data_IF_497051268581
#
_entry.id   IF_497051268581
#
_cell.length_a   1.000
_cell.length_b   1.000
_cell.length_c   1.000
_cell.angle_alpha   90.00
_cell.angle_beta   90.00
_cell.angle_gamma   90.00
#
_symmetry.space_group_name_H-M   'P 1'
#
loop_
_entity.id
_entity.type
_entity.pdbx_description
1 polymer ?
#
# COMPACT_ATOMS: atom_id res chain seq x y z
N UNK A 1 -12.91 9.06 -15.09
CA UNK A 1 -12.54 9.69 -13.90
C UNK A 1 -14.24 10.14 -13.31
N UNK A 2 -14.71 9.88 -11.98
CA UNK A 2 -15.83 10.78 -11.57
C UNK A 2 -15.19 12.13 -11.41
N UNK A 3 -16.42 13.32 -12.14
CA UNK A 3 -15.44 14.58 -11.22
C UNK A 3 -16.03 14.60 -9.94
N UNK A 4 -14.98 15.34 -9.20
CA UNK A 4 -15.00 15.84 -7.55
C UNK A 4 -16.08 16.35 -7.55
N UNK A 5 -17.39 15.89 -6.88
CA UNK A 5 -18.38 17.05 -6.28
C UNK A 5 -18.14 18.06 -5.55
N UNK A 6 -18.76 19.21 -5.90
CA UNK A 6 -18.39 20.83 -4.79
C UNK A 6 -17.58 20.58 -3.63
N UNK A 7 -18.41 19.40 -2.75
CA UNK A 7 -17.56 19.25 -1.57
C UNK A 7 -16.19 18.78 -1.52
N UNK A 8 -15.94 17.52 -2.27
CA UNK A 8 -15.01 17.09 -2.53
C UNK A 8 -13.67 18.26 -2.57
N UNK A 9 -14.31 18.98 -3.63
CA UNK A 9 -12.89 19.78 -4.29
C UNK A 9 -12.99 20.90 -3.23
N UNK A 10 -14.19 21.19 -2.14
CA UNK A 10 -13.79 21.99 -1.28
C UNK A 10 -12.73 21.58 -0.24
N UNK A 11 -13.29 20.55 0.21
CA UNK A 11 -12.49 19.77 1.04
C UNK A 11 -10.79 19.49 0.93
N UNK A 12 -10.26 19.31 -0.07
CA UNK A 12 -9.20 19.06 -0.87
C UNK A 12 -8.65 19.94 -0.65
N UNK A 13 -9.18 21.45 -1.49
CA UNK A 13 -8.80 22.46 -1.13
C UNK A 13 -8.10 22.85 0.51
N UNK A 14 -9.12 22.64 1.35
CA UNK A 14 -8.49 22.62 3.01
C UNK A 14 -7.31 21.81 3.01
N UNK A 15 -7.25 20.82 2.75
CA UNK A 15 -6.16 19.70 2.95
C UNK A 15 -5.11 20.18 2.05
N UNK A 16 -5.02 20.88 1.05
CA UNK A 16 -4.09 21.10 0.27
C UNK A 16 -3.49 22.69 0.86
N UNK A 17 -4.35 23.17 1.93
CA UNK A 17 -4.00 24.56 2.88
C UNK A 17 -3.17 24.28 4.07
N UNK A 18 -3.80 23.08 4.69
CA UNK A 18 -3.21 22.18 5.94
C UNK A 18 -1.89 21.73 5.20
N UNK A 19 -1.38 21.05 4.52
CA UNK A 19 -0.15 20.81 3.87
C UNK A 19 1.03 21.91 3.45
N UNK A 20 0.76 23.58 3.99
CA UNK A 20 1.71 24.63 3.72
C UNK A 20 1.63 24.61 4.77
N UNK A 21 1.51 24.17 6.15
CA UNK A 21 2.06 23.86 7.27
C UNK A 21 3.17 23.75 7.88
N UNK A 22 3.85 24.24 8.66
CA UNK A 22 5.20 23.40 9.18
C UNK A 22 4.96 22.32 9.56
N UNK A 23 4.03 22.07 10.94
CA UNK A 23 3.10 20.80 11.33
C UNK A 23 2.05 20.88 11.39
N UNK A 24 1.74 19.29 10.99
CA UNK A 24 0.03 19.20 11.46
C UNK A 24 -0.20 18.67 12.41
N UNK A 25 -1.24 19.06 13.12
CA UNK A 25 -1.46 18.10 13.83
C UNK A 25 -2.41 16.47 13.84
N UNK A 26 -2.79 15.70 14.64
CA UNK A 26 -2.94 14.23 14.31
C UNK A 26 -4.32 14.46 13.81
N UNK A 27 -5.37 15.50 14.03
CA UNK A 27 -6.82 15.25 13.67
C UNK A 27 -6.35 16.14 11.87
N UNK A 28 -5.71 16.97 11.50
CA UNK A 28 -5.15 17.55 10.30
C UNK A 28 -4.84 16.62 9.68
N UNK A 29 -3.90 15.86 9.81
CA UNK A 29 -2.95 14.86 9.22
C UNK A 29 -4.40 13.45 9.01
N UNK A 30 -5.29 13.10 9.62
CA UNK A 30 -6.37 12.46 9.30
C UNK A 30 -7.60 13.09 8.16
N UNK A 31 -7.60 14.51 8.33
CA UNK A 31 -8.32 15.32 7.37
C UNK A 31 -7.89 15.20 6.17
N UNK A 32 -6.80 15.18 6.20
CA UNK A 32 -5.29 15.39 4.55
C UNK A 32 -5.77 13.71 3.93
N UNK A 33 -5.54 12.92 4.89
CA UNK A 33 -5.75 11.63 4.40
C UNK A 33 -6.74 11.08 4.05
N UNK A 34 -8.24 11.57 4.20
CA UNK A 34 -9.59 11.87 4.02
C UNK A 34 -9.94 12.74 3.04
N UNK A 35 -9.13 13.92 2.17
CA UNK A 35 -9.80 14.74 1.77
C UNK A 35 -8.91 15.00 0.87
N UNK A 36 -7.22 14.27 0.44
CA UNK A 36 -6.77 14.65 -0.49
C UNK A 36 -7.23 13.35 -1.50
N UNK A 37 -7.41 13.80 -2.59
CA UNK A 37 -8.02 13.24 -3.80
C UNK A 37 -6.68 13.24 -5.21
N UNK A 38 -6.26 12.17 -5.56
CA UNK A 38 -5.53 12.16 -6.57
C UNK A 38 -6.08 12.79 -7.84
N UNK A 39 -7.75 12.32 -8.02
CA UNK A 39 -8.34 12.75 -9.14
C UNK A 39 -8.03 14.49 -9.45
N UNK A 40 -7.55 14.54 -8.75
CA UNK A 40 -7.56 16.34 -8.96
C UNK A 40 -6.27 16.40 -9.41
N UNK A 41 -5.10 16.23 -9.85
CA UNK A 41 -4.39 15.81 -10.71
C UNK A 41 -4.37 14.90 -12.11
N UNK A 42 -4.18 15.65 -13.19
CA UNK A 42 -4.39 14.67 -14.57
C UNK A 42 -3.37 13.79 -14.53
N UNK A 43 -2.10 13.64 -13.85
CA UNK A 43 -1.39 12.63 -14.38
C UNK A 43 -1.52 11.20 -13.87
N UNK A 44 -2.54 11.42 -12.33
CA UNK A 44 -3.00 9.76 -12.01
C UNK A 44 -3.97 8.92 -12.42
N UNK A 45 -4.72 8.99 -13.32
CA UNK A 45 -5.58 8.05 -13.56
C UNK A 45 -4.91 7.20 -14.65
N UNK A 46 -3.79 7.28 -15.19
CA UNK A 46 -3.16 6.25 -15.56
C UNK A 46 -2.10 5.49 -14.50
N UNK A 47 -1.89 5.93 -13.76
CA UNK A 47 -1.26 4.91 -13.10
C UNK A 47 -1.97 3.81 -12.61
N UNK A 48 -3.01 3.70 -12.09
CA UNK A 48 -4.23 2.81 -10.86
C UNK A 48 -4.15 2.93 -9.58
N UNK A 49 -3.36 4.46 -9.14
CA UNK A 49 -3.19 4.25 -8.11
C UNK A 49 -4.12 4.93 -7.28
N UNK A 50 -4.86 4.18 -6.45
CA UNK A 50 -5.83 5.10 -5.35
C UNK A 50 -5.19 5.10 -3.72
N UNK A 51 -5.59 5.86 -3.67
CA UNK A 51 -5.09 6.31 -1.88
C UNK A 51 -6.14 5.17 -0.78
N UNK A 52 -5.28 4.32 -0.42
CA UNK A 52 -5.96 4.22 1.24
C UNK A 52 -7.00 4.61 1.91
N UNK A 53 -8.61 4.51 1.92
CA UNK A 53 -8.83 4.91 2.54
C UNK A 53 -8.56 5.05 4.29
N UNK A 54 -8.19 5.82 5.09
CA UNK A 54 -8.05 5.54 6.54
C UNK A 54 -8.37 4.25 7.38
N UNK A 55 -10.16 4.20 7.04
CA UNK A 55 -10.22 2.78 8.39
C UNK A 55 -9.86 1.82 7.98
N UNK A 56 -9.59 1.18 5.98
CA UNK A 56 -9.07 0.42 5.90
C UNK A 56 -7.71 -0.11 6.11
N UNK A 57 -7.14 1.23 6.06
CA UNK A 57 -5.52 1.38 6.16
C UNK A 57 -5.54 0.85 7.98
N UNK A 58 -6.54 1.29 9.04
CA UNK A 58 -5.99 0.85 10.74
C UNK A 58 -6.46 -0.88 10.92
N UNK A 59 -7.31 -0.92 9.19
CA UNK A 59 -7.95 -2.74 9.69
C UNK A 59 -6.79 -3.70 9.24
N UNK A 60 -5.90 -2.69 7.99
CA UNK A 60 -4.58 -3.66 7.08
C UNK A 60 -3.39 -3.46 8.67
N UNK A 61 -3.30 -2.60 9.19
CA UNK A 61 -2.23 -2.94 10.06
C UNK A 61 -2.81 -3.35 11.86
N UNK A 62 -3.70 -3.87 11.62
CA UNK A 62 -4.08 -4.97 12.87
C UNK A 62 -3.60 -6.73 12.00
N UNK A 63 -3.90 -6.54 10.65
CA UNK A 63 -2.86 -7.46 10.36
C UNK A 63 -1.90 -8.42 10.33
N UNK A 64 -0.74 -7.02 10.66
CA UNK A 64 0.74 -6.91 11.32
C UNK A 64 0.99 -8.13 12.49
N UNK A 65 1.79 -8.64 12.41
CA UNK A 65 1.72 -9.30 13.68
C UNK A 65 2.05 -8.48 14.76
N UNK A 66 1.80 -9.15 15.80
CA UNK A 66 1.56 -8.88 17.07
C UNK A 66 2.58 -9.13 17.84
N UNK A 67 3.76 -7.74 18.46
CA UNK A 67 4.79 -8.18 19.51
C UNK A 67 4.67 -7.41 20.32
N UNK A 68 5.01 -7.66 21.51
CA UNK A 68 5.23 -7.35 22.80
C UNK A 68 5.67 -6.00 23.33
N UNK A 69 7.06 -5.84 22.19
CA UNK A 69 8.34 -5.03 22.12
C UNK A 69 8.43 -4.97 20.38
N UNK A 70 7.90 -3.67 19.85
CA UNK A 70 8.24 -3.61 18.21
C UNK A 70 9.85 -2.85 18.44
N UNK A 71 10.79 -2.38 19.15
CA UNK A 71 11.97 -2.32 19.54
C UNK A 71 12.51 -2.84 17.67
N UNK A 72 12.96 -1.99 17.08
CA UNK A 72 13.93 -2.61 16.01
C UNK A 72 13.02 -3.62 15.07
N UNK A 73 11.72 -3.70 14.65
CA UNK A 73 10.99 -4.02 13.40
C UNK A 73 10.90 -3.20 12.81
N UNK A 74 11.18 -3.87 11.67
CA UNK A 74 11.63 -3.20 10.41
C UNK A 74 10.37 -3.69 9.34
N UNK A 75 9.16 -2.60 8.96
CA UNK A 75 8.16 -2.76 8.37
C UNK A 75 8.65 -1.94 7.13
N UNK A 76 8.29 -2.61 5.82
CA UNK A 76 8.30 -1.76 4.53
C UNK A 76 7.04 -1.43 4.16
N UNK A 77 6.98 -0.25 3.95
CA UNK A 77 5.55 0.41 3.30
C UNK A 77 5.76 0.29 1.72
N UNK A 78 5.45 -0.68 0.45
CA UNK A 78 5.81 -0.25 -0.74
C UNK A 78 4.78 0.18 -1.08
N UNK A 79 4.70 1.06 -2.51
CA UNK A 79 3.78 1.73 -3.04
C UNK A 79 3.12 2.58 -1.79
N UNK A 80 3.67 3.69 -1.25
CA UNK A 80 2.84 4.31 -0.03
C UNK A 80 2.46 4.86 -0.11
N UNK A 81 2.22 5.68 -1.29
CA UNK A 81 1.32 6.89 -1.96
C UNK A 81 1.83 7.68 -1.02
N UNK A 82 0.73 8.54 -0.28
CA UNK A 82 1.04 9.89 0.93
C UNK A 82 1.19 9.26 2.45
N UNK A 83 1.32 8.31 2.51
CA UNK A 83 1.49 7.11 3.90
C UNK A 83 0.65 7.06 4.71
N UNK A 84 -0.54 6.78 4.28
CA UNK A 84 -1.39 6.46 5.13
C UNK A 84 -1.43 5.12 5.75
N UNK A 85 -0.84 4.08 5.04
CA UNK A 85 -0.47 2.71 5.59
C UNK A 85 0.52 2.86 6.56
N UNK A 86 1.15 3.37 6.35
CA UNK A 86 3.07 3.71 7.41
C UNK A 86 1.93 4.91 8.82
N UNK A 87 1.19 5.32 8.61
CA UNK A 87 0.98 6.40 9.54
C UNK A 87 -0.38 5.35 10.51
N UNK A 88 -0.89 4.67 10.31
CA UNK A 88 -1.81 3.42 10.92
C UNK A 88 -0.72 3.12 11.59
N UNK A 89 0.09 1.97 10.60
CA UNK A 89 0.95 1.23 11.09
C UNK A 89 2.11 1.63 13.22
N UNK A 90 2.77 2.73 12.59
CA UNK A 90 3.26 3.11 13.75
C UNK A 90 2.34 3.73 14.75
N UNK A 91 1.13 3.94 14.73
CA UNK A 91 0.30 4.15 16.05
C UNK A 91 0.08 2.92 16.57
N UNK A 92 -0.27 1.76 15.90
CA UNK A 92 -0.69 0.26 16.06
C UNK A 92 0.72 -0.32 16.63
N UNK A 93 1.61 -0.49 16.00
CA UNK A 93 3.00 -0.75 16.78
C UNK A 93 4.04 0.67 16.96
N UNK A 94 3.99 1.29 18.06
CA UNK A 94 5.13 2.10 18.27
C UNK A 94 6.37 1.26 19.16
N UNK A 95 7.33 1.98 17.94
CA UNK A 95 8.52 1.42 18.36
C UNK A 95 9.01 0.86 16.99
N UNK A 96 8.46 0.64 16.12
CA UNK A 96 8.94 -0.02 14.56
C UNK A 96 9.40 1.18 14.10
N UNK A 97 10.07 0.70 12.80
CA UNK A 97 10.65 1.20 12.38
C UNK A 97 9.93 1.13 10.86
N UNK A 98 9.41 1.78 10.28
CA UNK A 98 9.05 2.01 9.04
C UNK A 98 9.75 2.65 7.95
N UNK A 99 9.95 2.14 6.64
CA UNK A 99 10.26 2.53 5.22
C UNK A 99 9.16 2.22 4.22
N UNK A 100 9.00 3.77 3.45
CA UNK A 100 8.10 4.15 2.83
C UNK A 100 8.98 3.75 1.41
N UNK A 101 8.02 3.23 0.51
CA UNK A 101 9.09 3.39 -0.96
C UNK A 101 8.01 3.92 -1.87
N UNK A 102 7.83 4.62 -2.44
CA UNK A 102 7.30 5.61 -3.33
C UNK A 102 7.34 6.06 -4.88
N UNK A 103 7.22 6.02 -5.97
CA UNK A 103 7.56 6.57 -6.87
C UNK A 103 7.30 7.45 -7.29
N UNK A 104 6.18 8.26 -7.00
CA UNK A 104 6.05 9.46 -7.28
C UNK A 104 6.56 10.72 -5.68
N UNK A 105 7.37 11.53 -6.71
CA UNK A 105 7.73 12.24 -5.75
C UNK A 105 7.01 13.24 -4.98
N UNK A 106 5.81 13.53 -5.57
CA UNK A 106 5.02 14.51 -4.95
C UNK A 106 4.00 13.96 -3.86
N UNK A 107 3.67 12.69 -3.98
CA UNK A 107 3.59 11.85 -3.20
C UNK A 107 4.43 11.43 -2.43
N UNK A 108 5.62 11.36 -2.22
CA UNK A 108 6.48 11.03 -1.26
C UNK A 108 6.67 12.44 -0.27
N UNK A 109 7.09 13.37 -0.74
CA UNK A 109 6.61 14.70 -0.46
C UNK A 109 5.82 15.09 0.51
N UNK A 110 4.90 14.68 -0.05
CA UNK A 110 3.45 14.64 0.96
C UNK A 110 3.47 14.07 1.58
N UNK A 111 4.17 12.70 1.71
CA UNK A 111 4.08 11.59 2.89
C UNK A 111 5.23 11.86 4.54
N UNK A 112 6.18 12.43 3.65
CA UNK A 112 7.43 13.23 3.97
C UNK A 112 6.37 14.15 5.49
N UNK A 113 5.75 14.94 5.15
CA UNK A 113 5.40 15.54 5.79
C UNK A 113 3.68 15.43 6.80
N UNK A 114 3.02 14.27 6.00
CA UNK A 114 2.67 13.54 6.77
C UNK A 114 2.86 12.58 7.92
N UNK A 115 3.99 11.98 7.49
CA UNK A 115 4.78 10.93 8.53
C UNK A 115 6.35 11.18 8.37
N UNK A 116 6.60 12.14 9.07
CA UNK A 116 8.04 12.54 8.94
C UNK A 116 8.62 11.31 9.93
N UNK A 117 8.27 10.45 10.84
CA UNK A 117 8.98 9.38 11.56
C UNK A 117 9.07 8.11 10.55
N UNK A 118 8.78 7.76 10.01
CA UNK A 118 8.95 7.13 8.36
C UNK A 118 10.58 7.05 7.70
N UNK A 119 11.08 6.64 7.39
CA UNK A 119 12.41 6.75 6.19
C UNK A 119 11.34 6.53 4.76
N UNK A 120 11.48 7.66 3.91
CA UNK A 120 11.11 7.86 2.74
C UNK A 120 12.29 7.89 2.00
N UNK A 121 11.56 7.18 0.54
CA UNK A 121 12.50 6.55 -0.56
C UNK A 121 11.76 6.81 -1.88
N UNK A 122 12.23 7.85 -2.76
CA UNK A 122 11.42 7.84 -3.65
C UNK A 122 12.52 6.35 -4.57
N UNK A 123 11.41 5.61 -5.10
CA UNK A 123 12.49 4.63 -6.12
C UNK A 123 11.32 3.97 -6.80
N UNK A 124 11.20 3.69 -7.42
CA UNK A 124 10.61 2.35 -8.62
C UNK A 124 10.48 0.88 -7.52
N UNK A 125 9.84 0.15 -7.33
CA UNK A 125 9.61 -0.89 -6.46
C UNK A 125 9.80 -2.05 -7.13
N UNK A 126 10.12 -1.85 -8.76
CA UNK A 126 10.63 -3.02 -10.18
C UNK A 126 12.25 -3.05 -9.74
N UNK A 127 12.78 -2.13 -9.08
CA UNK A 127 14.32 -1.83 -8.91
C UNK A 127 14.24 -2.82 -7.99
N UNK A 128 14.52 -4.03 -8.30
CA UNK A 128 14.94 -4.89 -6.77
C UNK A 128 16.45 -5.08 -6.43
N UNK A 129 17.08 -4.51 -7.22
CA UNK A 129 18.52 -4.62 -7.01
C UNK A 129 18.60 -3.96 -5.88
N UNK A 130 18.23 -2.28 -5.97
CA UNK A 130 18.10 -1.37 -5.18
C UNK A 130 17.32 -1.59 -3.81
N UNK A 131 16.28 -2.12 -3.73
CA UNK A 131 15.69 -2.83 -2.69
C UNK A 131 16.15 -3.91 -1.70
N UNK A 132 16.85 -4.55 -2.55
CA UNK A 132 17.71 -5.29 -1.76
C UNK A 132 18.90 -4.58 -0.70
N UNK A 133 19.49 -3.67 -1.70
CA UNK A 133 20.57 -2.92 -0.58
C UNK A 133 19.99 -2.62 0.57
N UNK A 134 18.99 -2.14 1.03
CA UNK A 134 17.86 -1.67 1.99
C UNK A 134 17.80 -2.80 3.06
N UNK A 135 18.31 -3.96 2.51
CA UNK A 135 18.87 -5.12 3.83
C UNK A 135 17.07 -6.04 3.48
N UNK A 136 17.16 -6.28 4.72
CA UNK A 136 15.86 -7.70 5.35
C UNK A 136 14.94 -6.49 6.02
N UNK A 137 12.95 -7.40 5.89
CA UNK A 137 12.36 -6.39 6.40
C UNK A 137 11.89 -7.81 7.26
N UNK A 138 11.06 -7.41 8.79
CA UNK A 138 10.23 -8.06 9.13
C UNK A 138 9.16 -8.60 8.48
N UNK A 139 8.55 -7.57 7.89
CA UNK A 139 7.68 -7.53 7.35
C UNK A 139 6.89 -6.44 5.98
N UNK A 140 5.93 -6.61 4.97
CA UNK A 140 6.04 -6.11 4.18
C UNK A 140 4.16 -5.46 4.59
N UNK A 141 4.41 -4.42 4.04
CA UNK A 141 2.53 -3.95 3.90
C UNK A 141 2.57 -3.16 2.36
N UNK A 142 1.62 -2.83 2.18
CA UNK A 142 1.08 -2.41 0.95
C UNK A 142 0.01 -2.94 0.37
N UNK A 143 -0.67 -1.40 -0.31
CA UNK A 143 -1.83 -1.41 -0.99
C UNK A 143 -1.06 -1.11 -2.39
N UNK A 144 -0.74 -2.18 -3.16
CA UNK A 144 -0.19 -2.22 -4.81
C UNK A 144 -1.47 -1.38 -5.60
N UNK A 145 -0.71 -1.00 -6.94
CA UNK A 145 -1.86 -0.85 -8.06
C UNK A 145 -2.17 -2.13 -8.53
N UNK A 146 -3.51 -2.41 -9.23
CA UNK A 146 -4.08 -3.14 -9.12
C UNK A 146 -3.95 -3.44 -11.17
N UNK A 147 -4.04 -4.51 -11.37
CA UNK A 147 -3.99 -5.31 -12.66
C UNK A 147 -3.16 -4.83 -13.25
N UNK A 148 -3.19 -4.57 -14.69
CA UNK A 148 -2.11 -4.37 -15.99
C UNK A 148 -1.45 -2.51 -15.87
N UNK A 149 -0.28 -2.55 -15.24
CA UNK A 149 0.08 -1.26 -15.36
C UNK A 149 1.50 -1.38 -16.01
N UNK A 150 1.72 -0.14 -16.70
CA UNK A 150 2.49 -0.54 -17.49
C UNK A 150 4.04 -0.52 -17.07
N UNK A 151 4.20 0.39 -15.99
CA UNK A 151 5.33 0.44 -15.18
C UNK A 151 5.76 -1.10 -14.57
N UNK A 152 5.06 -1.93 -14.82
CA UNK A 152 5.76 -3.36 -14.58
C UNK A 152 5.68 -4.57 -15.33
N UNK A 153 6.13 -3.99 -16.44
CA UNK A 153 6.57 -4.54 -17.97
C UNK A 153 7.45 -4.84 -18.10
N UNK A 154 8.51 -5.94 -18.01
CA UNK A 154 9.99 -6.34 -17.97
C UNK A 154 10.59 -6.53 -16.48
N UNK A 155 10.41 -6.64 -15.07
CA UNK A 155 11.23 -6.52 -14.49
C UNK A 155 11.96 -7.44 -13.98
N UNK A 156 13.37 -7.66 -13.95
CA UNK A 156 13.96 -8.64 -14.02
C UNK A 156 14.05 -8.71 -12.65
N UNK A 157 14.02 -10.29 -12.38
CA UNK A 157 14.05 -10.85 -10.92
C UNK A 157 12.11 -11.27 -10.51
N UNK A 158 11.65 -10.86 -10.61
CA UNK A 158 10.19 -10.91 -10.72
C UNK A 158 9.93 -12.53 -10.83
N UNK A 159 9.38 -13.80 -10.21
CA UNK A 159 8.64 -14.56 -10.70
C UNK A 159 7.84 -15.25 -11.44
N UNK A 160 6.87 -13.90 -11.03
CA UNK A 160 5.18 -13.64 -11.52
C UNK A 160 5.46 -12.90 -12.73
N UNK A 161 5.25 -13.92 -14.28
CA UNK A 161 5.36 -13.14 -15.40
C UNK A 161 3.87 -12.55 -16.10
N UNK A 162 2.77 -13.58 -14.95
CA UNK A 162 1.30 -12.38 -15.19
C UNK A 162 1.25 -11.10 -15.47
N UNK A 163 -0.53 -10.28 -15.97
CA UNK A 163 -0.38 -9.01 -15.63
C UNK A 163 -0.87 -8.42 -14.77
N UNK A 164 -0.62 -8.85 -13.42
CA UNK A 164 -1.25 -8.28 -12.21
C UNK A 164 -0.28 -7.71 -11.68
N UNK A 165 -0.41 -6.50 -11.40
CA UNK A 165 0.52 -5.58 -10.26
C UNK A 165 0.38 -6.24 -9.11
N UNK A 166 -0.19 -6.28 -8.55
CA UNK A 166 -0.34 -6.41 -7.49
C UNK A 166 0.32 -7.77 -6.52
N UNK A 167 -0.03 -9.28 -7.35
CA UNK A 167 0.65 -10.22 -7.60
C UNK A 167 2.46 -10.21 -7.53
N UNK A 168 2.61 -8.74 -8.65
CA UNK A 168 4.32 -8.70 -8.76
C UNK A 168 4.69 -7.80 -7.46
N UNK A 169 4.20 -7.02 -7.37
CA UNK A 169 4.46 -6.19 -5.86
C UNK A 169 4.73 -7.35 -4.39
N UNK A 170 3.57 -8.52 -4.37
CA UNK A 170 4.20 -9.31 -3.77
C UNK A 170 4.92 -9.87 -4.05
N UNK A 171 5.17 -10.40 -4.81
CA UNK A 171 6.43 -11.24 -5.00
C UNK A 171 7.72 -10.70 -5.18
N UNK A 172 7.71 -9.37 -5.55
CA UNK A 172 9.34 -8.43 -5.04
C UNK A 172 8.65 -8.29 -3.27
N UNK A 173 7.74 -8.10 -2.80
CA UNK A 173 8.15 -8.08 -0.96
C UNK A 173 8.55 -9.22 -0.84
N UNK A 174 8.37 -10.63 -1.07
CA UNK A 174 8.85 -11.78 -0.20
C UNK A 174 10.31 -11.72 -0.94
N UNK A 175 11.17 -10.66 -1.50
CA UNK A 175 12.85 -11.03 -1.97
C UNK A 175 13.03 -10.44 -0.75
N UNK A 176 12.16 -8.87 0.01
CA UNK A 176 13.06 -8.41 1.35
C UNK A 176 12.30 -8.81 2.34
N UNK A 177 11.30 -9.18 2.59
CA UNK A 177 10.09 -9.10 3.42
C UNK A 177 10.27 -10.74 3.93
N UNK A 178 9.74 -11.58 5.33
CA UNK A 178 9.61 -12.03 5.61
C UNK A 178 8.34 -12.64 5.57
N UNK A 179 7.13 -11.72 5.63
CA UNK A 179 5.93 -11.54 5.66
C UNK A 179 5.21 -10.48 5.58
N UNK A 180 3.96 -10.58 4.93
CA UNK A 180 3.44 -9.46 4.79
C UNK A 180 2.04 -9.58 4.66
N UNK A 181 1.29 -7.93 4.89
CA UNK A 181 -0.28 -7.93 4.24
C UNK A 181 -0.58 -6.84 3.20
N UNK A 182 -1.02 -7.31 2.31
CA UNK A 182 -1.34 -6.58 1.58
C UNK A 182 -2.75 -6.45 0.81
N UNK A 183 -3.39 -5.11 0.90
CA UNK A 183 -4.97 -4.63 0.27
C UNK A 183 -5.08 -4.93 -1.26
N UNK A 184 -5.35 -6.09 -1.44
CA UNK A 184 -6.06 -6.67 -3.09
C UNK A 184 -7.48 -6.61 -3.02
N UNK A 185 -7.88 -6.85 -4.54
CA UNK A 185 -8.83 -6.95 -4.88
C UNK A 185 -9.40 -8.37 -5.22
N UNK A 186 -10.44 -8.79 -4.81
CA UNK A 186 -11.06 -10.12 -3.77
C UNK A 186 -11.09 -11.15 -5.16
N UNK A 187 -10.93 -10.74 -6.35
CA UNK A 187 -10.84 -11.53 -7.56
C UNK A 187 -9.32 -11.99 -7.71
N UNK A 188 -8.37 -11.71 -7.18
CA UNK A 188 -7.43 -11.55 -6.56
C UNK A 188 -6.83 -12.64 -5.69
N UNK A 189 -7.45 -12.87 -5.02
CA UNK A 189 -7.25 -13.52 -3.42
C UNK A 189 -7.59 -15.58 -4.07
N UNK A 190 -6.83 -16.26 -3.41
CA UNK A 190 -7.58 -17.65 -3.30
C UNK A 190 -8.92 -17.78 -2.53
N UNK A 191 -9.93 -17.16 -2.19
CA UNK A 191 -10.94 -16.92 -1.68
C UNK A 191 -11.94 -15.71 -1.93
N UNK A 192 -13.18 -16.06 -1.05
CA UNK A 192 -14.43 -15.03 -1.40
C UNK A 192 -15.10 -14.94 -0.21
N UNK A 193 -15.21 -13.66 0.40
CA UNK A 193 -16.23 -13.27 1.54
C UNK A 193 -17.54 -12.53 1.49
N UNK A 194 -16.99 -11.55 0.06
CA UNK A 194 -18.24 -10.43 -0.25
C UNK A 194 -19.59 -11.22 -0.93
N UNK A 195 -20.68 -11.41 -0.83
CA UNK A 195 -21.19 -11.62 -1.24
C UNK A 195 -21.54 -12.92 -1.01
N UNK A 196 -21.04 -13.75 -0.21
CA UNK A 196 -21.40 -15.47 0.05
C UNK A 196 -21.44 -15.55 1.46
N UNK A 197 -22.61 -16.40 1.96
CA UNK A 197 -22.92 -16.60 3.64
C UNK A 197 -21.85 -16.34 4.12
N UNK A 198 -20.76 -17.33 4.23
CA UNK A 198 -19.45 -17.70 4.75
C UNK A 198 -18.34 -17.52 4.14
N UNK A 199 -17.00 -17.00 4.65
CA UNK A 199 -16.01 -17.90 3.79
C UNK A 199 -15.83 -19.22 2.55
N UNK A 200 -15.38 -19.02 1.36
CA UNK A 200 -15.31 -19.72 0.58
C UNK A 200 -13.49 -19.90 -0.09
N UNK A 201 -13.25 -21.30 -0.04
CA UNK A 201 -12.11 -21.19 -1.03
C UNK A 201 -12.71 -20.77 -2.38
N UNK A 202 -11.83 -20.41 -3.39
CA UNK A 202 -12.00 -19.73 -4.51
C UNK A 202 -10.38 -19.25 -5.79
N UNK A 203 -10.51 -20.48 -6.24
CA UNK A 203 -8.72 -20.11 -6.74
C UNK A 203 -9.46 -20.02 -8.17
N UNK A 204 -8.76 -18.81 -8.34
CA UNK A 204 -8.93 -18.01 -10.04
C UNK A 204 -7.77 -18.61 -10.72
N UNK A 205 -7.58 -18.56 -11.93
CA UNK A 205 -6.37 -19.43 -12.77
C UNK A 205 -5.37 -18.26 -12.68
N UNK A 206 -5.35 -17.11 -12.47
CA UNK A 206 -4.52 -15.71 -11.96
C UNK A 206 -3.75 -16.33 -10.78
N UNK A 207 -4.53 -16.60 -9.49
CA UNK A 207 -4.21 -16.88 -8.38
C UNK A 207 -2.70 -18.07 -8.52
N UNK A 208 -3.70 -19.48 -9.15
CA UNK A 208 -3.15 -20.74 -9.68
C UNK A 208 -2.09 -20.46 -10.05
N UNK A 209 -1.81 -19.26 -11.28
CA UNK A 209 -0.49 -19.35 -11.74
C UNK A 209 0.53 -18.40 -11.12
N UNK A 210 0.04 -17.73 -10.32
CA UNK A 210 0.67 -16.84 -9.29
C UNK A 210 1.50 -17.84 -8.36
N UNK A 211 0.73 -18.37 -7.51
CA UNK A 211 1.25 -19.59 -6.61
C UNK A 211 2.06 -20.56 -7.00
N UNK A 212 1.93 -21.40 -8.28
CA UNK A 212 2.71 -21.68 -9.19
C UNK A 212 4.04 -21.20 -9.55
N UNK A 213 4.35 -20.17 -9.70
CA UNK A 213 5.36 -19.30 -10.38
C UNK A 213 6.37 -18.83 -8.86
N UNK A 214 5.38 -18.86 -8.08
CA UNK A 214 5.90 -18.17 -7.05
C UNK A 214 6.51 -18.81 -5.65
N UNK A 215 5.77 -19.76 -5.58
CA UNK A 215 5.29 -20.74 -4.16
C UNK A 215 4.78 -19.91 -3.31
N UNK A 216 4.26 -18.60 -3.42
CA UNK A 216 3.65 -18.21 -2.32
C UNK A 216 2.21 -18.17 -2.02
N UNK A 217 1.44 -18.39 -1.23
CA UNK A 217 0.09 -18.44 -0.60
C UNK A 217 -0.42 -17.11 0.02
N UNK A 218 -1.60 -16.86 -0.30
CA UNK A 218 -2.14 -15.55 0.31
C UNK A 218 -3.21 -16.73 0.94
N UNK A 219 -3.22 -16.45 2.31
CA UNK A 219 -3.69 -16.47 3.73
C UNK A 219 -4.96 -15.48 3.72
N UNK A 220 -6.15 -16.18 3.98
CA UNK A 220 -7.20 -15.11 4.37
C UNK A 220 -6.85 -14.04 5.66
N UNK A 221 -6.75 -12.21 5.62
CA UNK A 221 -7.10 -11.86 6.76
C UNK A 221 -8.39 -11.21 6.59
N UNK A 222 -8.35 -10.42 7.28
CA UNK A 222 -9.83 -9.47 7.30
C UNK A 222 -10.27 -9.14 5.45
N UNK A 223 -11.66 -9.87 5.24
CA UNK A 223 -12.42 -9.55 4.15
C UNK A 223 -12.94 -8.20 4.34
N UNK A 224 -12.99 -7.13 3.37
CA UNK A 224 -14.09 -5.69 4.15
C UNK A 224 -14.60 -5.62 2.50
N UNK A 225 -15.73 -5.48 2.74
CA UNK A 225 -16.60 -4.78 1.83
C UNK A 225 -16.61 -3.40 1.49
N UNK A 226 -15.86 -3.29 0.54
CA UNK A 226 -16.11 -1.42 0.27
C UNK A 226 -17.14 -0.84 -0.70
#
# INVERSE_FOLDING_TARGET
MAKLTKQQAKDHQVALGLLEKDELTHDEKKFVFNHDHEGATTVNGEAGAFFTPLDLAWDAALELGTCQDNTGRRIVDLCAGIGVLAYTTLIRHPGAEITCIEINPEYERVGKKLVPEATWICMDVTDIEALRELGTFHEAISNPPYGRVRIFTGSAGVRYHGAEAEYKVIDIASEIARDGVFIIPQLSSGFEFSGVQCYQRRESTKYIAFTEATGLFLDAGMGIDT
#
